data_IF_200333111689
#
_entry.id   IF_200333111689
#
_cell.length_a   1.000
_cell.length_b   1.000
_cell.length_c   1.000
_cell.angle_alpha   90.00
_cell.angle_beta   90.00
_cell.angle_gamma   90.00
#
_symmetry.space_group_name_H-M   'P 1'
#
loop_
_entity.id
_entity.type
_entity.pdbx_description
1 polymer ?
#
# COMPACT_ATOMS: atom_id res chain seq x y z
N UNK A 1 -28.30 8.21 14.56
CA UNK A 1 -27.55 8.01 13.24
C UNK A 1 -26.46 8.94 13.39
N UNK A 2 -25.19 8.65 13.30
CA UNK A 2 -23.84 9.32 12.88
C UNK A 2 -24.31 10.08 11.39
N UNK A 3 -23.65 11.53 11.99
CA UNK A 3 -23.52 12.36 10.69
C UNK A 3 -21.63 12.79 10.16
N UNK A 4 -21.47 12.64 9.04
CA UNK A 4 -20.47 13.11 8.96
C UNK A 4 -20.47 13.76 7.69
N UNK A 5 -19.41 14.88 7.55
CA UNK A 5 -19.29 15.90 6.58
C UNK A 5 -18.58 15.66 5.13
N UNK A 6 -17.98 14.70 5.18
CA UNK A 6 -17.21 14.08 4.19
C UNK A 6 -17.62 12.35 4.64
N UNK A 7 -17.60 11.75 3.47
CA UNK A 7 -17.69 9.52 3.77
C UNK A 7 -16.35 9.61 2.79
N UNK A 8 -15.68 9.07 2.78
CA UNK A 8 -14.25 8.52 2.12
C UNK A 8 -14.89 6.96 2.12
N UNK A 9 -14.75 6.09 0.62
CA UNK A 9 -15.10 4.64 0.25
C UNK A 9 -13.97 3.80 -0.20
N UNK A 10 -13.01 3.59 0.50
CA UNK A 10 -11.57 3.03 -0.04
C UNK A 10 -10.68 4.12 1.15
N UNK A 11 -9.46 3.24 0.88
CA UNK A 11 -8.08 3.46 1.51
C UNK A 11 -7.01 3.60 0.48
N UNK A 12 -7.29 4.38 -0.82
CA UNK A 12 -6.41 4.50 -1.63
C UNK A 12 -6.23 5.95 -1.82
N UNK A 13 -6.23 6.52 -2.46
CA UNK A 13 -5.85 8.06 -2.88
C UNK A 13 -6.89 8.67 -2.19
N UNK A 14 -7.99 7.92 -1.85
CA UNK A 14 -9.20 8.86 -1.06
C UNK A 14 -8.80 9.49 0.71
N UNK A 15 -7.55 8.71 0.63
CA UNK A 15 -6.99 9.48 2.30
C UNK A 15 -6.29 10.51 1.78
N UNK A 16 -5.73 10.93 1.12
CA UNK A 16 -5.56 12.45 0.94
C UNK A 16 -6.61 13.72 0.89
N UNK A 17 -7.59 12.74 0.48
CA UNK A 17 -9.30 14.06 0.60
C UNK A 17 -9.25 13.55 1.87
N UNK A 18 -9.66 12.80 2.49
CA UNK A 18 -9.75 12.46 4.42
C UNK A 18 -9.03 13.51 5.60
N UNK A 19 -7.59 13.55 4.90
CA UNK A 19 -6.92 14.07 5.36
C UNK A 19 -6.78 15.42 5.16
N UNK A 20 -6.84 15.69 3.61
CA UNK A 20 -7.17 17.36 3.60
C UNK A 20 -8.64 18.16 4.55
N UNK A 21 -9.05 17.30 3.69
CA UNK A 21 -10.81 17.47 4.69
C UNK A 21 -10.97 17.64 6.17
N UNK A 22 -9.98 16.62 7.08
CA UNK A 22 -9.83 16.79 8.30
C UNK A 22 -9.46 17.47 8.94
N UNK A 23 -8.34 18.30 8.18
CA UNK A 23 -7.28 19.65 8.48
C UNK A 23 -8.03 20.59 8.15
N UNK A 24 -9.12 20.73 7.57
CA UNK A 24 -10.19 21.82 7.19
C UNK A 24 -11.39 21.88 8.35
N UNK A 25 -11.38 21.25 9.36
CA UNK A 25 -12.29 20.77 10.54
C UNK A 25 -13.32 20.05 10.47
N UNK A 26 -13.76 19.39 9.26
CA UNK A 26 -14.63 18.45 8.94
C UNK A 26 -14.43 17.46 9.33
N UNK A 27 -15.86 17.26 9.84
CA UNK A 27 -16.21 15.55 10.58
C UNK A 27 -16.36 14.09 9.22
N UNK A 28 -14.70 13.37 9.55
CA UNK A 28 -15.09 12.31 8.29
C UNK A 28 -15.12 11.32 8.74
N UNK A 29 -15.75 10.15 7.43
CA UNK A 29 -15.49 8.73 7.84
C UNK A 29 -14.95 8.40 7.08
N UNK A 30 -13.87 7.27 6.53
CA UNK A 30 -13.09 6.27 6.06
C UNK A 30 -13.97 4.97 5.98
N UNK A 31 -14.45 4.43 5.18
CA UNK A 31 -14.68 3.08 5.00
C UNK A 31 -13.94 2.36 3.81
N UNK A 32 -13.17 1.17 4.70
CA UNK A 32 -12.01 0.47 3.80
C UNK A 32 -12.97 -1.14 4.24
N UNK A 33 -13.44 -2.09 3.26
CA UNK A 33 -13.87 -3.88 3.48
C UNK A 33 -12.34 -4.45 3.11
N UNK A 34 -11.52 -4.07 2.97
CA UNK A 34 -10.20 -4.96 2.70
C UNK A 34 -8.86 -4.51 3.19
N UNK A 35 -7.98 -4.53 3.15
CA UNK A 35 -6.51 -4.17 3.39
C UNK A 35 -6.15 -2.83 3.57
N UNK A 36 -6.13 -1.83 4.15
CA UNK A 36 -5.48 -0.29 4.08
C UNK A 36 -4.39 -0.07 2.87
N UNK A 37 -4.76 1.04 2.35
CA UNK A 37 -3.83 1.27 1.09
C UNK A 37 -4.17 1.10 -0.79
N UNK A 38 -5.65 0.70 -0.37
CA UNK A 38 -6.28 0.38 -1.68
C UNK A 38 -5.27 -0.51 -2.81
N UNK A 39 -5.50 -0.44 -4.33
CA UNK A 39 -5.05 -1.33 -5.21
C UNK A 39 -3.37 -0.56 -4.91
N UNK A 40 -3.04 -0.08 -5.68
CA UNK A 40 -1.73 0.75 -6.01
C UNK A 40 -0.84 0.17 -4.65
N UNK A 41 -1.17 0.29 -3.21
CA UNK A 41 0.14 -0.35 -2.38
C UNK A 41 -0.32 -1.96 -2.07
N UNK A 42 -1.69 -2.47 -2.24
CA UNK A 42 -1.60 -4.12 -2.24
C UNK A 42 -1.70 -4.99 -3.11
N UNK A 43 -2.37 -4.52 -4.43
CA UNK A 43 -2.37 -5.43 -5.62
C UNK A 43 -1.42 -4.80 -6.75
N UNK A 44 -0.95 -3.69 -7.02
CA UNK A 44 -0.66 -2.79 -8.32
C UNK A 44 0.58 -2.40 -8.28
N UNK A 45 1.03 -1.07 -8.04
CA UNK A 45 2.21 -0.62 -8.34
C UNK A 45 3.77 -0.86 -7.39
N UNK A 46 3.52 -0.95 -6.22
CA UNK A 46 4.24 -1.11 -4.96
C UNK A 46 4.96 -3.03 -5.31
N UNK A 47 4.02 -3.65 -5.42
CA UNK A 47 4.04 -4.90 -4.99
C UNK A 47 4.86 -5.36 -7.14
N UNK A 48 4.58 -4.88 -7.70
CA UNK A 48 5.44 -4.51 -9.09
C UNK A 48 6.32 -4.44 -9.15
N UNK A 49 6.73 -3.47 -8.98
CA UNK A 49 7.97 -1.80 -8.98
C UNK A 49 8.78 -2.93 -7.92
N UNK A 50 8.48 -3.55 -7.15
CA UNK A 50 9.39 -4.42 -5.84
C UNK A 50 9.69 -5.67 -6.73
N UNK A 51 9.06 -6.25 -7.58
CA UNK A 51 9.29 -7.90 -8.20
C UNK A 51 10.28 -7.07 -9.32
N UNK A 52 10.13 -6.30 -10.23
CA UNK A 52 10.97 -5.45 -10.97
C UNK A 52 12.20 -5.58 -10.65
N UNK A 53 12.47 -4.55 -9.91
CA UNK A 53 13.87 -4.22 -9.23
C UNK A 53 14.81 -5.54 -8.85
N UNK A 54 13.86 -6.68 -8.74
CA UNK A 54 14.46 -7.91 -8.31
C UNK A 54 15.55 -8.58 -9.81
N UNK A 55 14.30 -8.07 -10.58
CA UNK A 55 14.61 -8.50 -11.86
C UNK A 55 15.76 -7.67 -12.35
N UNK A 56 15.69 -6.13 -12.19
CA UNK A 56 16.99 -5.03 -12.73
C UNK A 56 18.28 -5.52 -11.97
N UNK A 57 18.16 -5.74 -10.70
CA UNK A 57 19.64 -6.39 -10.05
C UNK A 57 20.02 -7.59 -10.97
N UNK A 58 19.55 -8.57 -11.11
CA UNK A 58 19.76 -9.86 -12.03
C UNK A 58 20.44 -9.49 -13.14
N UNK A 59 19.49 -8.85 -14.09
CA UNK A 59 19.94 -7.94 -15.26
C UNK A 59 20.95 -7.44 -15.09
N UNK A 60 21.62 -6.63 -14.15
CA UNK A 60 22.89 -5.79 -13.40
C UNK A 60 23.58 -6.80 -13.22
N UNK A 61 23.67 -8.06 -12.76
CA UNK A 61 24.75 -9.19 -12.63
C UNK A 61 25.13 -9.25 -13.71
N UNK A 62 24.06 -9.89 -15.09
CA UNK A 62 23.99 -10.55 -15.73
C UNK A 62 25.49 -9.85 -16.74
N UNK A 63 25.06 -8.31 -16.87
CA UNK A 63 25.45 -7.19 -17.44
C UNK A 63 26.88 -7.00 -17.05
N UNK A 64 27.27 -7.09 -15.68
CA UNK A 64 28.77 -6.53 -15.08
C UNK A 64 30.12 -7.17 -15.71
N UNK A 65 29.71 -7.62 -16.64
CA UNK A 65 31.50 -7.78 -17.08
C UNK A 65 31.25 -6.52 -18.17
N UNK A 66 30.24 -6.19 -19.04
CA UNK A 66 30.43 -4.97 -19.31
C UNK A 66 31.53 -3.94 -18.92
N UNK A 67 31.32 -4.12 -17.16
CA UNK A 67 32.48 -2.60 -16.42
C UNK A 67 33.35 -3.40 -16.19
N UNK A 68 33.72 -4.71 -16.36
CA UNK A 68 35.28 -5.14 -15.92
C UNK A 68 34.77 -6.02 -14.69
N UNK A 69 33.26 -6.13 -14.42
CA UNK A 69 33.05 -6.55 -13.58
C UNK A 69 33.32 -8.29 -13.45
N UNK A 70 33.94 -9.36 -13.38
CA UNK A 70 33.30 -10.67 -13.41
C UNK A 70 32.52 -11.16 -11.97
N UNK A 71 31.50 -11.97 -12.42
CA UNK A 71 30.59 -12.79 -11.60
C UNK A 71 30.79 -14.24 -11.82
N UNK A 72 30.91 -14.89 -11.17
CA UNK A 72 31.36 -16.53 -11.52
C UNK A 72 29.83 -16.93 -11.27
N UNK A 73 29.19 -16.39 -11.38
CA UNK A 73 27.26 -16.93 -11.73
C UNK A 73 26.73 -17.37 -10.47
N UNK A 74 25.25 -16.71 -10.64
CA UNK A 74 24.20 -16.62 -9.43
C UNK A 74 23.31 -17.17 -9.20
N UNK A 75 22.72 -17.33 -8.54
CA UNK A 75 20.65 -18.22 -8.68
C UNK A 75 19.59 -17.12 -8.40
N UNK A 76 18.79 -16.88 -8.79
CA UNK A 76 17.56 -16.72 -8.43
C UNK A 76 16.42 -17.32 -7.19
N UNK A 77 16.60 -16.87 -5.88
CA UNK A 77 15.88 -17.38 -5.27
C UNK A 77 14.50 -16.87 -5.32
N UNK A 78 13.15 -17.21 -6.17
CA UNK A 78 12.21 -16.52 -6.53
C UNK A 78 10.99 -16.31 -5.50
N UNK A 79 10.75 -17.49 -4.66
CA UNK A 79 10.30 -17.79 -3.02
C UNK A 79 10.74 -16.14 -2.12
N UNK A 80 11.78 -16.37 -2.14
CA UNK A 80 12.33 -15.26 -1.10
C UNK A 80 12.53 -13.93 -1.27
N UNK A 81 12.55 -13.65 -3.07
CA UNK A 81 12.20 -12.21 -3.44
C UNK A 81 9.92 -12.18 -3.22
N UNK A 82 9.11 -12.87 -3.43
CA UNK A 82 7.96 -12.93 -3.29
C UNK A 82 7.55 -12.70 -1.77
N UNK A 83 8.52 -13.43 -0.42
CA UNK A 83 8.22 -12.84 0.56
C UNK A 83 8.44 -11.62 1.09
N UNK A 84 9.52 -11.44 0.78
CA UNK A 84 10.02 -9.60 0.69
C UNK A 84 9.02 -8.59 0.21
N UNK A 85 8.93 -9.06 -1.27
CA UNK A 85 7.21 -8.33 -1.45
C UNK A 85 5.93 -7.76 -0.30
N UNK A 86 5.35 -9.39 0.24
CA UNK A 86 4.71 -9.60 0.73
C UNK A 86 4.87 -8.83 2.20
N UNK A 87 6.09 -9.13 2.59
CA UNK A 87 6.37 -8.34 3.78
C UNK A 87 5.82 -6.68 3.92
N UNK A 88 6.91 -6.35 2.70
CA UNK A 88 6.56 -5.05 2.81
C UNK A 88 4.80 -4.55 2.30
N UNK A 89 4.34 -5.30 1.28
CA UNK A 89 3.37 -4.54 1.59
C UNK A 89 2.25 -4.86 2.58
N UNK A 90 2.75 -6.00 3.50
CA UNK A 90 2.07 -6.30 4.46
C UNK A 90 2.42 -4.97 6.01
N UNK A 91 3.34 -4.54 5.90
CA UNK A 91 3.90 -4.00 6.91
C UNK A 91 3.26 -2.47 6.66
N UNK A 92 3.58 -2.11 5.17
CA UNK A 92 2.78 -0.78 5.01
C UNK A 92 1.08 -0.75 5.37
N UNK A 93 0.36 -1.65 4.72
CA UNK A 93 -1.05 -1.78 5.13
C UNK A 93 -0.97 -1.54 6.60
N UNK A 94 -0.55 -2.72 7.32
CA UNK A 94 -0.63 -2.47 9.03
C UNK A 94 0.04 -1.32 9.69
N UNK A 95 0.48 -0.40 9.04
CA UNK A 95 1.08 1.06 10.05
C UNK A 95 0.02 1.66 9.17
N UNK A 96 -0.82 1.82 8.16
CA UNK A 96 -1.86 2.30 7.44
C UNK A 96 -2.83 1.99 8.33
N UNK A 97 -3.31 1.12 8.43
CA UNK A 97 -4.29 0.95 9.69
C UNK A 97 -4.19 1.38 10.58
N UNK A 98 -3.12 0.51 11.41
CA UNK A 98 -2.71 1.28 13.46
C UNK A 98 -2.62 2.93 12.97
N UNK A 99 -2.45 3.32 12.31
CA UNK A 99 -2.29 5.30 12.13
C UNK A 99 -3.81 5.72 12.52
N UNK A 100 -5.01 4.57 12.25
CA UNK A 100 -6.26 5.23 12.75
C UNK A 100 -6.67 4.73 13.86
N UNK A 101 -5.78 3.81 14.56
CA UNK A 101 -6.14 3.48 16.28
C UNK A 101 -6.29 4.27 16.87
N UNK A 102 -7.36 4.97 17.76
CA UNK A 102 -7.28 5.81 18.81
C UNK A 102 -8.27 7.00 18.43
N UNK A 103 -7.82 6.65 16.96
CA UNK A 103 -8.46 8.48 16.07
C UNK A 103 -9.96 8.33 16.06
N UNK A 104 -11.13 9.54 16.29
CA UNK A 104 -12.04 9.54 16.18
C UNK A 104 -12.10 10.37 15.10
N UNK A 105 -12.01 10.77 14.79
CA UNK A 105 -11.58 11.78 13.49
C UNK A 105 -10.59 11.93 12.47
N UNK A 106 -10.30 11.25 11.48
CA UNK A 106 -11.30 10.30 10.52
C UNK A 106 -11.74 9.19 10.81
N UNK A 107 -12.54 9.15 11.22
CA UNK A 107 -13.29 7.88 11.87
C UNK A 107 -13.24 6.69 10.97
N UNK A 108 -12.33 5.16 11.14
CA UNK A 108 -12.18 4.20 9.97
C UNK A 108 -13.26 3.35 10.52
N UNK A 109 -14.36 2.73 9.42
CA UNK A 109 -15.06 1.82 9.72
C UNK A 109 -14.40 0.59 8.55
N UNK A 110 -13.89 -0.59 9.30
CA UNK A 110 -13.60 -1.90 8.59
C UNK A 110 -14.35 -2.74 8.59
N UNK A 111 -15.67 -2.21 7.02
CA UNK A 111 -16.41 -3.18 6.76
C UNK A 111 -17.00 -2.66 5.67
N UNK A 112 -17.67 -3.45 4.53
CA UNK A 112 -18.42 -3.21 3.58
C UNK A 112 -19.24 -2.08 3.61
N UNK A 113 -19.64 -1.05 2.64
CA UNK A 113 -20.95 -0.34 2.88
C UNK A 113 -21.23 -0.60 1.21
N UNK A 114 -23.12 0.23 1.39
CA UNK A 114 -23.50 0.22 -0.11
C UNK A 114 -24.79 1.55 -0.12
N UNK A 115 -24.80 2.24 -0.86
CA UNK A 115 -25.64 3.20 -0.60
C UNK A 115 -27.33 2.75 -0.35
N UNK A 116 -28.46 3.37 -0.01
CA UNK A 116 -29.73 3.15 0.75
C UNK A 116 -30.49 3.82 -0.14
N UNK A 117 -30.74 4.91 -0.54
CA UNK A 117 -31.34 5.67 -1.33
C UNK A 117 -30.52 7.00 -1.32
#
# INVERSE_FOLDING_TARGET
MQKYDLIVIGSGSGLDVANAAYQHGLKVAVIEKDRMGGTCLNRGCIPSKLLIHSADVAETIKCAHLFGIKVDGFSVDFQKIVERVNDIVDSNSGNIKNAFQGIENPKLFSKQCKFVG
#
